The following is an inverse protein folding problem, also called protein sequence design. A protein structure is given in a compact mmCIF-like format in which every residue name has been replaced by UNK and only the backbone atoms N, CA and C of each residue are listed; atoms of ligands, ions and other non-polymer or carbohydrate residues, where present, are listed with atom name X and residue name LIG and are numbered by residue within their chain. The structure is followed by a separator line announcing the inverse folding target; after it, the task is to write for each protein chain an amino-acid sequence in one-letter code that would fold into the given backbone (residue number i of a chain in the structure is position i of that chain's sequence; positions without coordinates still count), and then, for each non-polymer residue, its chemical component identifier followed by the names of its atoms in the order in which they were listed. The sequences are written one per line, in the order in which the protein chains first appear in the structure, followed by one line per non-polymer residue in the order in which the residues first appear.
data_IF_451532845490
#
_entry.id   IF_451532845490
#
_cell.length_a   1.000
_cell.length_b   1.000
_cell.length_c   1.000
_cell.angle_alpha   90.00
_cell.angle_beta   90.00
_cell.angle_gamma   90.00
#
_symmetry.space_group_name_H-M   'P 1'
#
loop_
_entity.id
_entity.type
_entity.pdbx_description
1 polymer ?
#
# COMPACT_ATOMS: atom_id res chain seq x y z
N UNK A 1 -26.47 -40.34 66.65
CA UNK A 1 -27.05 -39.69 65.55
C UNK A 1 -26.75 -38.13 65.30
N UNK A 2 -26.19 -37.51 66.59
CA UNK A 2 -26.60 -35.96 66.47
C UNK A 2 -25.18 -35.60 65.71
N UNK A 3 -23.77 -36.15 65.66
CA UNK A 3 -23.02 -35.80 65.05
C UNK A 3 -23.17 -35.93 63.45
N UNK A 4 -23.64 -36.87 63.28
CA UNK A 4 -24.05 -36.95 61.07
C UNK A 4 -24.83 -36.22 61.23
N UNK A 5 -26.19 -35.53 61.80
CA UNK A 5 -26.97 -34.38 61.32
C UNK A 5 -26.21 -33.02 61.32
N UNK A 6 -25.81 -32.62 62.35
CA UNK A 6 -25.26 -31.92 62.46
C UNK A 6 -23.32 -32.18 61.27
N UNK A 7 -23.13 -32.59 60.68
CA UNK A 7 -21.75 -32.64 59.76
C UNK A 7 -22.38 -32.52 58.61
N UNK A 8 -23.62 -33.37 57.89
CA UNK A 8 -24.47 -32.50 57.19
C UNK A 8 -25.05 -31.72 56.89
N UNK A 9 -25.44 -30.83 58.32
CA UNK A 9 -26.26 -29.16 58.04
C UNK A 9 -24.74 -28.35 57.42
N UNK A 10 -23.48 -28.58 58.33
CA UNK A 10 -22.35 -27.58 57.58
C UNK A 10 -21.89 -28.22 56.23
N UNK A 11 -21.91 -29.51 55.83
CA UNK A 11 -21.94 -29.32 54.79
C UNK A 11 -22.56 -29.19 53.22
N UNK A 12 -23.95 -28.70 53.89
CA UNK A 12 -25.26 -28.41 53.08
C UNK A 12 -24.79 -26.72 52.95
N UNK A 13 -24.70 -25.80 53.98
CA UNK A 13 -24.10 -24.68 54.03
C UNK A 13 -22.82 -24.18 53.25
N UNK A 14 -21.84 -24.85 53.51
CA UNK A 14 -20.74 -25.14 53.10
C UNK A 14 -21.00 -24.46 51.06
N UNK A 15 -21.64 -25.93 50.57
CA UNK A 15 -22.17 -26.14 49.58
C UNK A 15 -22.85 -24.79 48.99
N UNK A 16 -23.78 -24.34 49.68
CA UNK A 16 -24.86 -23.16 49.25
C UNK A 16 -24.07 -22.01 49.37
N UNK A 17 -22.87 -21.72 50.66
CA UNK A 17 -21.85 -20.65 50.34
C UNK A 17 -21.03 -21.13 49.17
N UNK A 18 -20.43 -21.77 48.57
CA UNK A 18 -20.23 -21.53 47.33
C UNK A 18 -20.01 -21.72 46.18
N UNK A 19 -21.75 -22.00 46.52
CA UNK A 19 -22.67 -21.78 44.63
C UNK A 19 -22.75 -20.42 44.79
N UNK A 20 -22.93 -19.48 45.86
CA UNK A 20 -23.36 -17.96 45.79
C UNK A 20 -22.66 -17.02 45.05
N UNK A 21 -21.10 -17.89 45.01
CA UNK A 21 -19.87 -17.12 44.71
C UNK A 21 -19.13 -17.38 43.34
N UNK A 22 -19.70 -18.23 42.89
CA UNK A 22 -19.27 -18.93 41.30
C UNK A 22 -19.90 -17.97 40.44
N UNK A 23 -21.37 -18.04 40.75
CA UNK A 23 -22.15 -17.04 39.20
C UNK A 23 -21.32 -15.54 39.23
N UNK A 24 -21.19 -14.42 40.38
CA UNK A 24 -20.62 -13.42 39.66
C UNK A 24 -18.84 -13.58 39.76
N UNK A 25 -18.26 -14.51 39.66
CA UNK A 25 -16.91 -15.22 39.13
C UNK A 25 -16.75 -15.41 37.32
N UNK A 26 -17.88 -16.50 37.27
CA UNK A 26 -18.54 -16.54 35.90
C UNK A 26 -18.34 -15.78 35.03
N UNK A 27 -19.45 -14.72 35.34
CA UNK A 27 -19.69 -13.70 34.74
C UNK A 27 -18.58 -12.38 34.03
N UNK A 28 -17.56 -12.35 35.53
CA UNK A 28 -16.48 -11.43 35.50
C UNK A 28 -15.54 -12.41 34.11
N UNK A 29 -15.36 -13.41 34.38
CA UNK A 29 -14.50 -14.13 33.31
C UNK A 29 -15.09 -13.87 31.84
N UNK A 30 -16.43 -13.63 32.01
CA UNK A 30 -17.21 -13.87 30.12
C UNK A 30 -17.04 -12.22 29.87
N UNK A 31 -16.67 -11.03 30.67
CA UNK A 31 -16.65 -9.58 30.42
C UNK A 31 -15.47 -9.84 30.16
N UNK A 32 -14.60 -10.85 30.58
CA UNK A 32 -13.14 -10.55 30.18
C UNK A 32 -12.64 -10.84 29.15
N UNK A 33 -13.36 -12.18 28.95
CA UNK A 33 -13.02 -12.51 27.96
C UNK A 33 -13.30 -11.91 26.80
N UNK A 34 -14.43 -11.21 27.21
CA UNK A 34 -14.87 -10.54 25.53
C UNK A 34 -14.49 -9.19 25.28
N UNK A 35 -13.69 -8.90 26.32
CA UNK A 35 -13.39 -7.18 26.56
C UNK A 35 -12.06 -7.79 25.40
N UNK A 36 -11.00 -8.88 25.97
CA UNK A 36 -10.16 -9.47 25.57
C UNK A 36 -10.07 -9.76 23.92
N UNK A 37 -11.43 -9.98 23.39
CA UNK A 37 -11.83 -10.41 22.09
C UNK A 37 -11.74 -9.21 21.41
N UNK A 38 -12.54 -9.07 21.94
CA UNK A 38 -12.73 -6.99 21.01
C UNK A 38 -11.35 -6.57 20.90
N UNK A 39 -10.68 -6.15 21.74
CA UNK A 39 -9.14 -5.76 21.86
C UNK A 39 -8.54 -6.22 20.55
N UNK A 40 -8.58 -8.09 20.11
CA UNK A 40 -8.19 -8.38 19.54
C UNK A 40 -8.42 -8.34 17.93
N UNK A 41 -9.71 -8.07 17.90
CA UNK A 41 -10.52 -7.99 16.29
C UNK A 41 -10.42 -6.87 16.05
N UNK A 42 -10.36 -5.42 17.10
CA UNK A 42 -9.45 -4.14 16.48
C UNK A 42 -8.25 -4.23 15.91
N UNK A 43 -7.49 -4.44 16.42
CA UNK A 43 -5.97 -4.58 16.19
C UNK A 43 -5.63 -4.76 14.97
N UNK A 44 -6.50 -6.40 14.20
CA UNK A 44 -6.35 -7.01 13.25
C UNK A 44 -6.94 -5.96 11.99
N UNK A 45 -8.12 -5.14 12.27
CA UNK A 45 -8.23 -4.53 11.48
C UNK A 45 -7.56 -3.16 11.12
N UNK A 46 -7.12 -2.43 11.85
CA UNK A 46 -6.39 -1.04 11.79
C UNK A 46 -4.96 -1.43 11.06
N UNK A 47 -4.29 -2.53 10.49
CA UNK A 47 -3.33 -3.48 9.86
C UNK A 47 -3.80 -2.69 8.37
N UNK A 48 -4.83 -3.63 8.38
CA UNK A 48 -5.39 -3.56 6.36
C UNK A 48 -5.90 -2.08 6.25
N UNK A 49 -6.68 -1.37 7.21
CA UNK A 49 -7.14 -0.36 6.70
C UNK A 49 -5.88 0.68 6.30
N UNK A 50 -4.77 0.32 7.36
CA UNK A 50 -3.76 1.82 6.69
C UNK A 50 -2.67 1.34 5.30
N UNK A 51 -2.55 0.10 5.06
CA UNK A 51 -2.31 -0.56 4.09
C UNK A 51 -2.90 -0.24 2.67
N UNK A 52 -4.57 -0.09 3.04
CA UNK A 52 -5.67 0.19 1.85
C UNK A 52 -5.36 2.14 1.47
N UNK A 53 -5.23 2.45 2.39
CA UNK A 53 -5.07 3.74 2.53
C UNK A 53 -4.08 4.20 1.85
N UNK A 54 -2.94 3.68 2.15
CA UNK A 54 -1.22 3.64 1.61
C UNK A 54 -1.75 3.71 -0.04
N UNK A 55 -2.21 2.45 -0.38
CA UNK A 55 -2.36 2.02 -1.64
C UNK A 55 -3.03 3.07 -2.51
N UNK A 56 -4.32 3.64 -1.72
CA UNK A 56 -5.32 4.64 -2.22
C UNK A 56 -4.61 5.73 -2.62
N UNK A 57 -3.66 6.30 -2.02
CA UNK A 57 -3.11 7.22 -2.02
C UNK A 57 -2.14 7.33 -3.02
N UNK A 58 -1.18 6.12 -3.51
CA UNK A 58 -0.22 5.63 -4.45
C UNK A 58 -1.00 5.86 -5.66
N UNK A 59 -2.49 5.01 -5.75
CA UNK A 59 -2.70 5.36 -6.85
C UNK A 59 -3.48 6.48 -7.31
N UNK A 60 -3.77 7.37 -6.44
CA UNK A 60 -4.18 8.93 -6.80
C UNK A 60 -3.66 9.16 -7.27
N UNK A 61 -2.24 9.73 -6.50
CA UNK A 61 -1.03 10.21 -7.33
C UNK A 61 -0.65 9.90 -8.87
N UNK A 62 -0.65 8.37 -8.83
CA UNK A 62 -0.21 7.89 -10.61
C UNK A 62 -1.85 8.25 -11.27
N UNK A 63 -3.11 8.27 -11.06
CA UNK A 63 -4.46 9.00 -11.47
C UNK A 63 -3.83 10.36 -11.69
N UNK A 64 -3.34 11.36 -10.95
CA UNK A 64 -3.13 12.83 -11.36
C UNK A 64 -1.71 12.79 -12.28
N UNK A 65 -0.16 11.88 -12.18
CA UNK A 65 0.41 11.92 -13.06
C UNK A 65 0.22 11.59 -14.34
N UNK A 66 -1.08 10.76 -14.60
CA UNK A 66 -1.32 9.87 -15.89
C UNK A 66 -2.05 11.11 -16.70
N UNK A 67 -3.34 11.93 -15.74
CA UNK A 67 -3.74 12.58 -16.18
C UNK A 67 -3.44 13.63 -16.92
N UNK A 68 -1.99 14.01 -15.95
CA UNK A 68 -0.99 15.48 -16.60
C UNK A 68 -0.34 15.13 -17.69
N UNK A 69 -0.08 14.15 -17.96
CA UNK A 69 0.92 13.34 -19.17
C UNK A 69 -0.07 13.43 -20.21
N UNK A 70 -1.48 12.92 -20.10
CA UNK A 70 -2.63 12.77 -21.02
C UNK A 70 -2.70 14.62 -21.55
N UNK A 71 -2.64 15.44 -20.36
CA UNK A 71 -2.99 16.72 -20.68
C UNK A 71 -1.74 17.17 -21.69
N UNK A 72 -0.42 17.26 -21.18
CA UNK A 72 0.21 17.59 -22.07
C UNK A 72 0.58 16.77 -23.32
N UNK A 73 0.51 15.72 -23.39
CA UNK A 73 0.22 15.24 -24.55
C UNK A 73 -0.80 15.22 -25.50
N UNK A 74 -1.35 15.86 -25.23
CA UNK A 74 -2.73 16.66 -25.96
C UNK A 74 -2.05 17.85 -26.70
N UNK A 75 -1.83 18.84 -25.36
CA UNK A 75 -1.08 20.26 -26.14
C UNK A 75 -0.21 19.97 -26.95
N UNK A 76 0.49 18.96 -27.07
CA UNK A 76 1.98 18.40 -28.18
C UNK A 76 1.31 17.83 -29.44
N UNK A 77 -0.07 16.82 -29.45
CA UNK A 77 -0.70 17.00 -30.64
C UNK A 77 -1.62 17.96 -31.24
N UNK A 78 -1.94 18.85 -30.77
CA UNK A 78 -2.59 20.16 -30.60
C UNK A 78 -1.65 21.36 -31.36
N UNK A 79 -0.08 20.79 -31.24
CA UNK A 79 0.44 21.85 -31.68
C UNK A 79 1.58 20.95 -32.52
N UNK A 80 1.30 19.24 -33.13
CA UNK A 80 1.43 18.52 -33.71
C UNK A 80 1.74 19.24 -35.46
N UNK A 81 1.35 20.01 -35.89
CA UNK A 81 0.67 20.50 -37.09
C UNK A 81 1.62 22.36 -37.56
N UNK A 82 2.09 22.22 -35.84
CA UNK A 82 3.26 23.71 -35.99
C UNK A 82 3.95 23.37 -36.58
N UNK A 83 5.15 24.23 -37.61
CA UNK A 83 6.26 24.35 -38.11
C UNK A 83 7.60 23.67 -37.24
N UNK A 84 7.38 24.43 -35.66
CA UNK A 84 8.24 23.95 -34.79
C UNK A 84 8.46 22.33 -34.36
N UNK A 85 7.06 22.11 -34.09
CA UNK A 85 6.55 20.78 -34.12
C UNK A 85 7.68 19.75 -35.41
N UNK A 86 7.43 19.88 -36.15
CA UNK A 86 7.67 19.31 -37.80
C UNK A 86 9.54 19.18 -37.17
N UNK A 87 10.16 20.94 -37.02
CA UNK A 87 10.94 20.62 -37.16
C UNK A 87 11.97 19.74 -36.34
N UNK A 88 11.32 20.05 -34.86
CA UNK A 88 11.92 19.26 -33.76
C UNK A 88 11.49 17.61 -34.25
N UNK A 89 10.83 16.97 -34.73
CA UNK A 89 10.92 15.91 -35.17
C UNK A 89 11.56 15.04 -35.75
N UNK A 90 12.00 16.49 -37.05
CA UNK A 90 13.32 15.85 -38.12
C UNK A 90 14.35 16.14 -37.76
N UNK A 91 15.19 17.09 -36.71
CA UNK A 91 16.04 17.25 -36.08
C UNK A 91 16.21 15.76 -34.85
N UNK A 92 15.66 15.55 -34.45
CA UNK A 92 15.23 14.50 -33.46
C UNK A 92 15.48 13.07 -33.80
N UNK A 93 14.32 12.83 -34.69
CA UNK A 93 13.86 11.24 -34.89
C UNK A 93 14.81 11.35 -36.55
N UNK A 94 14.82 12.41 -37.18
CA UNK A 94 15.52 11.95 -38.56
C UNK A 94 17.06 12.71 -38.98
N UNK A 95 17.44 13.29 -37.88
CA UNK A 95 18.94 14.37 -37.85
C UNK A 95 19.18 15.01 -39.00
N UNK A 96 17.87 15.75 -38.99
CA UNK A 96 17.83 17.01 -40.36
C UNK A 96 18.05 18.57 -39.67
N UNK A 97 18.99 18.89 -40.40
CA UNK A 97 19.53 20.27 -39.83
C UNK A 97 18.90 21.31 -41.20
N UNK A 98 18.91 22.41 -41.01
CA UNK A 98 18.71 23.44 -42.03
C UNK A 98 19.49 23.48 -43.25
N UNK A 99 19.61 23.68 -44.52
CA UNK A 99 20.72 23.72 -45.08
C UNK A 99 21.57 24.66 -44.99
N UNK A 100 21.95 25.70 -44.20
CA UNK A 100 23.13 26.62 -43.22
C UNK A 100 23.10 25.89 -42.20
N UNK A 101 23.04 24.60 -41.46
CA UNK A 101 23.83 24.54 -40.37
C UNK A 101 24.31 23.46 -40.43
N UNK A 102 25.58 23.00 -39.40
CA UNK A 102 26.38 22.48 -39.80
C UNK A 102 26.58 21.55 -38.54
N UNK A 103 26.64 19.90 -38.41
CA UNK A 103 26.43 19.49 -37.35
C UNK A 103 28.08 18.84 -36.91
N UNK A 104 28.00 19.06 -35.53
CA UNK A 104 29.56 19.16 -34.72
C UNK A 104 29.47 17.30 -33.84
N UNK A 105 29.97 16.46 -34.86
CA UNK A 105 30.23 14.85 -34.34
C UNK A 105 31.52 15.41 -34.08
N UNK A 106 31.45 14.74 -32.31
CA UNK A 106 32.34 14.42 -31.89
C UNK A 106 33.46 13.24 -32.16
N UNK A 107 34.14 12.76 -33.34
CA UNK A 107 35.01 11.66 -33.46
C UNK A 107 35.49 10.54 -32.05
N UNK A 108 35.56 10.94 -30.95
CA UNK A 108 36.30 10.51 -29.68
C UNK A 108 35.05 9.88 -29.02
N UNK A 109 34.07 10.41 -29.57
CA UNK A 109 32.71 9.40 -28.77
C UNK A 109 32.32 8.08 -29.59
N UNK A 110 32.34 8.63 -31.44
CA UNK A 110 31.58 7.59 -32.32
C UNK A 110 32.60 6.35 -32.29
N UNK A 111 33.73 6.49 -31.53
CA UNK A 111 34.62 4.93 -31.87
C UNK A 111 34.50 4.46 -30.66
N UNK A 112 33.92 5.20 -29.55
CA UNK A 112 33.24 3.97 -28.81
C UNK A 112 32.08 3.40 -28.44
N UNK A 113 31.29 4.07 -29.01
CA UNK A 113 29.76 3.01 -29.10
C UNK A 113 29.72 2.33 -29.79
N UNK A 114 30.48 1.74 -31.56
CA UNK A 114 30.67 1.34 -32.41
C UNK A 114 31.59 -0.31 -32.00
N UNK A 115 32.55 0.00 -30.62
CA UNK A 115 33.31 -1.00 -30.33
C UNK A 115 32.35 -1.90 -29.06
N UNK A 116 31.33 -1.16 -28.62
CA UNK A 116 29.80 -1.41 -27.67
C UNK A 116 28.92 -2.98 -28.58
N UNK A 117 29.27 -2.22 -29.44
CA UNK A 117 27.97 -3.08 -30.16
C UNK A 117 28.49 -4.64 -31.41
N UNK A 118 29.94 -4.37 -31.13
CA UNK A 118 30.50 -5.35 -31.33
C UNK A 118 31.09 -7.12 -30.48
N UNK A 119 31.01 -6.41 -28.97
CA UNK A 119 31.36 -6.96 -27.87
C UNK A 119 29.98 -7.70 -27.40
N UNK A 120 28.63 -7.87 -27.99
CA UNK A 120 27.22 -8.04 -27.62
C UNK A 120 27.25 -9.53 -28.03
N UNK A 121 27.72 -9.90 -29.45
CA UNK A 121 27.43 -10.73 -29.76
C UNK A 121 28.18 -12.18 -30.02
#
# INVERSE_FOLDING_TARGET
MKNQVLNAIIKMEVVIMKQKKFFPILCAIIILSSVIYGAFVVSNSASEKHNKMAEILSNDKEIEQLKKDIENLKAEIGNSDSTEFIEKVAREDLGMVKPREIIYIDKEKVSKNDNNLLESN
#
